data_IF_502002653148
#
_entry.id   IF_502002653148
#
_cell.length_a   1.000
_cell.length_b   1.000
_cell.length_c   1.000
_cell.angle_alpha   90.00
_cell.angle_beta   90.00
_cell.angle_gamma   90.00
#
_symmetry.space_group_name_H-M   'P 1'
#
loop_
_entity.id
_entity.type
_entity.pdbx_description
1 polymer ?
#
# COMPACT_ATOMS: atom_id res chain seq x y z
N UNK A 1 -0.54 7.30 16.64
CA UNK A 1 -1.19 6.72 15.98
C UNK A 1 -0.08 5.48 15.02
N UNK A 2 -0.41 4.52 15.43
CA UNK A 2 0.50 3.25 14.43
C UNK A 2 0.52 3.15 12.69
N UNK A 3 0.02 3.88 12.35
CA UNK A 3 0.14 4.02 11.13
C UNK A 3 -0.45 2.42 10.11
N UNK A 4 -0.79 2.67 9.21
CA UNK A 4 -1.06 1.77 8.26
C UNK A 4 -0.40 1.10 7.47
N UNK A 5 -0.43 -0.37 7.20
CA UNK A 5 0.37 -1.05 6.55
C UNK A 5 0.11 -1.21 5.02
N UNK A 6 -1.07 -0.78 4.27
CA UNK A 6 -1.47 -0.45 3.26
C UNK A 6 -1.86 0.66 3.19
N UNK A 7 -1.97 0.75 1.71
CA UNK A 7 -2.71 2.42 1.53
C UNK A 7 -4.39 2.51 2.21
N UNK A 8 -5.56 2.84 2.82
CA UNK A 8 -6.11 3.23 3.23
C UNK A 8 -7.15 3.60 1.88
N UNK A 9 -8.30 2.89 1.36
CA UNK A 9 -8.64 2.91 0.04
C UNK A 9 -9.04 4.54 -0.33
N UNK A 10 -9.59 5.58 0.52
CA UNK A 10 -9.19 6.92 0.55
C UNK A 10 -8.19 7.48 -0.12
N UNK A 11 -7.37 7.17 0.32
CA UNK A 11 -5.74 7.60 -0.24
C UNK A 11 -6.14 7.24 -2.44
N UNK A 12 -6.91 6.25 -2.45
CA UNK A 12 -7.25 6.37 -4.20
C UNK A 12 -8.17 7.28 -4.26
N UNK A 13 -9.13 6.53 -4.32
CA UNK A 13 -10.55 6.85 -4.43
C UNK A 13 -10.55 8.74 -4.31
N UNK A 14 -9.91 9.10 -3.05
CA UNK A 14 -10.66 10.72 -3.08
C UNK A 14 -10.25 11.98 -3.88
N UNK A 15 -9.24 11.87 -4.81
CA UNK A 15 -9.16 12.64 -5.88
C UNK A 15 -10.44 12.54 -6.45
N UNK A 16 -10.92 14.35 -6.81
CA UNK A 16 -12.22 14.36 -7.88
C UNK A 16 -12.03 14.16 -9.41
N UNK A 17 -10.56 14.19 -9.92
CA UNK A 17 -10.31 14.14 -11.10
C UNK A 17 -9.92 12.82 -11.66
N UNK A 18 -10.27 11.72 -12.57
CA UNK A 18 -10.98 10.13 -12.59
C UNK A 18 -9.09 10.36 -12.87
N UNK A 19 -8.68 10.53 -14.26
CA UNK A 19 -7.34 10.16 -14.08
C UNK A 19 -6.25 10.46 -13.32
N UNK A 20 -6.42 10.90 -12.04
CA UNK A 20 -5.66 10.62 -11.13
C UNK A 20 -6.04 9.79 -10.67
N UNK A 21 -7.42 9.44 -9.72
CA UNK A 21 -7.72 8.14 -9.47
C UNK A 21 -7.20 6.82 -9.79
N UNK A 22 -7.26 6.88 -11.52
CA UNK A 22 -6.15 5.35 -12.33
C UNK A 22 -4.63 5.61 -12.27
N UNK A 23 -4.37 6.53 -12.07
CA UNK A 23 -2.97 6.60 -11.68
C UNK A 23 -2.58 6.01 -10.40
N UNK A 24 -3.70 6.20 -9.33
CA UNK A 24 -3.60 5.81 -7.86
C UNK A 24 -3.41 4.73 -7.99
N UNK A 25 -4.48 3.76 -8.98
CA UNK A 25 -4.87 2.27 -8.83
C UNK A 25 -3.40 1.49 -9.55
N UNK A 26 -2.82 1.68 -10.65
CA UNK A 26 -1.62 1.64 -11.17
C UNK A 26 -0.62 2.23 -10.31
N UNK A 27 -0.32 2.73 -9.34
CA UNK A 27 0.69 3.55 -8.40
C UNK A 27 0.43 2.15 -7.56
N UNK A 28 -0.73 2.20 -6.66
CA UNK A 28 -1.25 0.84 -5.44
C UNK A 28 -0.76 -0.67 -6.15
N UNK A 29 -0.87 -1.19 -7.83
CA UNK A 29 -0.40 -2.12 -8.23
C UNK A 29 0.74 -2.73 -8.51
N UNK A 30 1.63 -1.38 -8.77
CA UNK A 30 3.10 -1.37 -9.31
C UNK A 30 3.85 -2.13 -8.12
N UNK A 31 3.66 -1.56 -6.71
CA UNK A 31 3.87 -1.71 -5.50
C UNK A 31 3.41 -2.23 -4.74
N UNK A 32 2.38 -3.10 -4.99
CA UNK A 32 1.38 -4.28 -4.38
C UNK A 32 2.37 -5.51 -3.84
N UNK A 33 3.19 -6.22 -4.53
CA UNK A 33 3.87 -7.40 -4.72
C UNK A 33 5.29 -6.71 -3.70
N UNK A 34 5.63 -5.90 -3.79
CA UNK A 34 6.85 -5.21 -2.74
C UNK A 34 6.26 -5.45 -1.18
N UNK A 35 4.99 -4.35 -1.28
CA UNK A 35 4.41 -4.33 -0.01
C UNK A 35 3.85 -5.49 0.39
N UNK A 36 3.13 -6.48 -0.04
CA UNK A 36 2.58 -7.70 0.54
C UNK A 36 3.63 -8.68 0.78
N UNK A 37 4.40 -8.87 0.24
CA UNK A 37 5.55 -9.65 0.51
C UNK A 37 5.89 -9.59 1.71
N UNK A 38 6.80 -8.10 1.83
CA UNK A 38 6.96 -7.78 3.26
C UNK A 38 6.25 -7.94 4.64
N UNK A 39 4.52 -7.71 4.07
CA UNK A 39 3.65 -8.24 5.31
C UNK A 39 3.41 -9.91 5.45
N UNK A 40 4.22 -10.50 4.58
CA UNK A 40 4.24 -12.04 4.86
C UNK A 40 5.97 -12.78 5.10
N UNK A 41 6.55 -11.89 5.39
CA UNK A 41 8.04 -12.00 5.83
C UNK A 41 8.41 -11.65 7.33
N UNK A 42 8.28 -12.62 8.03
CA UNK A 42 8.35 -12.51 9.33
C UNK A 42 9.57 -11.60 10.03
N UNK A 43 10.97 -11.79 9.44
CA UNK A 43 12.12 -11.11 9.54
C UNK A 43 11.96 -9.65 9.11
N UNK A 44 10.83 -8.99 8.58
CA UNK A 44 10.87 -8.24 8.14
C UNK A 44 9.91 -6.86 8.16
N UNK A 45 10.47 -5.62 9.06
CA UNK A 45 9.84 -4.84 9.47
C UNK A 45 8.32 -4.48 8.54
N UNK A 46 7.08 -4.14 8.85
CA UNK A 46 6.28 -3.84 7.80
C UNK A 46 6.32 -2.58 7.45
N UNK A 47 6.10 -1.33 6.38
CA UNK A 47 5.88 -0.14 6.27
C UNK A 47 4.47 0.37 6.87
N UNK A 48 4.96 0.84 8.04
CA UNK A 48 4.19 1.64 8.24
C UNK A 48 3.77 3.07 8.44
N UNK A 49 3.03 3.65 7.57
CA UNK A 49 2.89 4.81 7.40
C UNK A 49 1.58 5.58 7.69
N UNK A 50 1.50 7.17 7.71
CA UNK A 50 0.09 7.99 7.56
C UNK A 50 -0.25 7.94 6.49
N UNK A 51 -1.26 8.43 6.36
CA UNK A 51 -2.23 8.42 5.17
C UNK A 51 -1.82 9.43 4.26
N UNK A 52 -1.20 10.50 4.62
CA UNK A 52 -0.82 11.66 3.89
C UNK A 52 0.64 10.96 3.53
N UNK A 53 1.50 10.41 3.77
CA UNK A 53 2.50 9.28 3.79
C UNK A 53 2.41 8.48 2.42
N UNK A 54 1.39 7.45 2.40
CA UNK A 54 0.81 7.09 1.57
C UNK A 54 0.37 7.65 0.64
N UNK A 55 -0.16 8.29 0.57
CA UNK A 55 -1.00 9.86 -0.66
C UNK A 55 0.20 10.08 -1.17
N UNK A 56 1.27 10.83 -0.66
CA UNK A 56 2.77 10.67 -1.05
C UNK A 56 3.77 9.77 -1.72
N UNK A 57 3.41 8.71 -1.37
CA UNK A 57 3.93 7.51 -1.86
C UNK A 57 3.93 7.07 -3.34
N UNK A 58 2.13 6.69 -2.98
CA UNK A 58 1.76 6.92 -4.23
C UNK A 58 1.63 7.42 -5.31
N UNK A 59 1.49 8.94 -5.34
CA UNK A 59 2.37 9.74 -5.91
C UNK A 59 3.45 10.02 -6.66
N UNK A 60 4.67 9.51 -5.83
CA UNK A 60 6.01 9.30 -6.37
C UNK A 60 5.73 8.28 -7.22
N UNK A 61 5.66 7.22 -6.72
CA UNK A 61 5.54 5.75 -7.66
C UNK A 61 4.41 6.25 -9.15
N UNK A 62 3.74 6.93 -8.98
CA UNK A 62 2.70 7.27 -10.35
C UNK A 62 3.20 8.29 -11.09
N UNK A 63 4.42 9.65 -10.60
CA UNK A 63 5.20 10.56 -11.57
C UNK A 63 4.16 11.39 -11.44
N UNK A 64 3.24 11.68 -10.42
CA UNK A 64 2.39 12.88 -10.06
C UNK A 64 3.30 13.66 -9.74
N UNK A 65 4.36 13.58 -8.87
CA UNK A 65 5.35 14.96 -8.22
C UNK A 65 6.93 14.22 -8.96
N UNK A 66 6.73 14.78 -9.78
CA UNK A 66 8.43 15.12 -10.63
C UNK A 66 9.12 16.25 -9.87
N UNK A 67 8.68 17.06 -9.36
CA UNK A 67 9.65 18.13 -9.12
C UNK A 67 10.80 17.92 -7.53
N UNK A 68 11.78 18.25 -7.98
CA UNK A 68 12.64 18.54 -6.92
C UNK A 68 12.77 18.53 -5.74
N UNK A 69 13.27 18.35 -4.89
CA UNK A 69 12.13 18.86 -3.16
C UNK A 69 12.39 20.44 -2.95
N UNK A 70 11.89 20.21 -3.03
CA UNK A 70 11.11 21.92 -2.52
C UNK A 70 11.02 22.18 -1.04
N UNK A 71 11.94 22.91 -0.20
CA UNK A 71 11.61 23.10 0.98
C UNK A 71 10.12 23.56 1.67
N UNK A 72 8.96 23.20 0.53
CA UNK A 72 8.02 22.93 1.48
C UNK A 72 7.47 21.65 2.21
N UNK A 73 6.69 21.53 3.47
CA UNK A 73 6.47 20.52 4.14
C UNK A 73 5.82 19.30 3.03
N UNK A 74 5.43 19.59 1.57
CA UNK A 74 4.32 18.78 1.12
C UNK A 74 6.00 17.99 0.22
N UNK A 75 7.13 19.06 0.08
CA UNK A 75 7.96 18.32 -1.42
C UNK A 75 8.91 17.48 -0.21
N UNK A 76 8.93 17.67 1.16
CA UNK A 76 10.36 16.90 2.00
C UNK A 76 9.14 15.51 2.04
N UNK A 77 7.91 15.63 2.13
CA UNK A 77 7.44 14.45 2.25
C UNK A 77 7.59 13.28 0.75
N UNK A 78 7.54 13.84 -0.40
CA UNK A 78 7.44 13.13 -1.65
C UNK A 78 9.26 13.02 -1.49
N UNK A 79 10.04 13.40 -1.33
CA UNK A 79 11.37 12.95 -0.61
C UNK A 79 11.90 12.24 -0.11
N UNK A 80 11.15 12.33 0.85
CA UNK A 80 11.08 10.50 2.10
C UNK A 80 10.34 9.78 2.01
N UNK A 81 9.29 9.56 0.94
CA UNK A 81 8.67 9.12 0.29
C UNK A 81 9.10 8.21 -0.73
N UNK A 82 10.16 8.95 -1.63
CA UNK A 82 11.38 8.64 -2.59
C UNK A 82 12.09 7.97 -1.84
N UNK A 83 12.60 7.84 -0.87
CA UNK A 83 13.53 6.91 -0.14
C UNK A 83 13.19 6.18 0.03
N UNK A 84 11.74 5.83 0.63
CA UNK A 84 10.82 4.85 1.14
C UNK A 84 11.00 3.36 -0.39
N UNK A 85 10.51 4.18 -1.42
CA UNK A 85 10.28 3.22 -2.56
C UNK A 85 11.71 2.74 -3.15
N UNK A 86 12.96 3.45 -2.86
CA UNK A 86 14.51 2.96 -3.29
C UNK A 86 14.88 2.17 -1.97
N UNK A 87 15.06 2.52 -0.69
CA UNK A 87 15.41 1.82 0.47
C UNK A 87 15.01 0.44 0.82
N UNK A 88 13.67 0.83 1.11
CA UNK A 88 12.94 -0.14 1.17
C UNK A 88 12.02 -0.96 1.14
N UNK A 89 11.49 -0.73 -0.10
CA UNK A 89 10.61 -1.03 -1.11
C UNK A 89 11.83 -2.01 -2.22
N UNK A 90 12.77 -1.32 -2.24
CA UNK A 90 13.86 -1.91 -3.24
C UNK A 90 13.87 -1.42 -4.99
N UNK A 91 12.50 -0.53 -4.64
CA UNK A 91 12.52 -0.20 -5.81
C UNK A 91 12.93 0.77 -6.93
N UNK A 92 14.09 0.23 -7.96
CA UNK A 92 14.86 1.33 -8.49
C UNK A 92 13.56 2.23 -9.82
N UNK A 93 13.81 3.45 -9.42
CA UNK A 93 12.74 4.45 -10.27
C UNK A 93 13.31 4.44 -11.73
N UNK A 94 14.17 3.90 -11.89
CA UNK A 94 14.86 3.50 -13.32
C UNK A 94 13.70 3.75 -14.50
N UNK A 95 13.83 4.34 -15.92
CA UNK A 95 12.65 4.97 -16.66
C UNK A 95 11.72 3.44 -17.11
N UNK A 96 12.13 2.63 -16.96
CA UNK A 96 11.59 1.66 -16.90
C UNK A 96 10.04 0.99 -16.11
N UNK A 97 10.59 1.36 -14.67
CA UNK A 97 9.49 0.78 -13.71
C UNK A 97 7.97 1.62 -13.88
N UNK A 98 8.08 3.04 -13.98
CA UNK A 98 7.41 3.98 -14.36
C UNK A 98 6.00 3.54 -15.56
N UNK A 99 6.92 3.28 -16.55
CA UNK A 99 6.47 2.63 -17.62
C UNK A 99 6.08 1.08 -17.96
N UNK A 100 6.48 0.74 -16.36
CA UNK A 100 6.43 -1.17 -16.74
C UNK A 100 4.51 -1.27 -16.60
N UNK A 101 4.08 -1.93 -17.67
CA UNK A 101 2.80 -2.92 -17.64
C UNK A 101 2.25 -3.27 -16.06
N UNK A 102 1.11 -2.98 -15.66
CA UNK A 102 0.57 -3.38 -14.62
C UNK A 102 -0.43 -4.12 -14.84
N UNK A 103 -0.67 -5.32 -13.93
CA UNK A 103 -1.60 -6.07 -13.60
C UNK A 103 -2.05 -6.49 -12.42
N UNK A 104 -2.94 -7.16 -12.57
CA UNK A 104 -4.24 -7.73 -11.03
C UNK A 104 -4.58 -9.05 -11.90
N UNK A 105 -4.20 -10.00 -11.17
CA UNK A 105 -4.91 -11.69 -11.35
C UNK A 105 -4.05 -12.23 -12.53
N UNK A 106 -3.01 -11.64 -12.98
CA UNK A 106 -2.67 -11.68 -14.18
C UNK A 106 -2.97 -11.14 -15.70
N UNK A 107 -4.26 -10.15 -15.34
CA UNK A 107 -5.26 -9.64 -16.56
C UNK A 107 -4.18 -8.16 -16.25
N UNK A 108 -3.88 -7.75 -17.32
CA UNK A 108 -3.15 -6.10 -18.02
C UNK A 108 -4.39 -5.37 -17.96
N UNK A 109 -3.93 -4.58 -17.00
CA UNK A 109 -4.49 -3.43 -16.84
C UNK A 109 -4.11 -2.51 -17.84
N UNK A 110 -5.77 -1.41 -18.55
CA UNK A 110 -5.17 -0.59 -19.65
C UNK A 110 -4.44 0.71 -19.07
N UNK A 111 -3.90 1.47 -20.00
CA UNK A 111 -3.28 2.01 -19.81
C UNK A 111 -3.34 3.46 -19.58
N UNK A 112 -4.86 3.53 -20.05
CA UNK A 112 -5.73 5.10 -20.01
C UNK A 112 -6.76 4.82 -19.51
N UNK A 113 -7.24 5.51 -18.67
CA UNK A 113 -8.57 5.45 -17.35
C UNK A 113 -8.42 4.55 -16.45
N UNK A 114 -9.51 4.46 -15.97
CA UNK A 114 -9.56 3.48 -14.49
C UNK A 114 -9.49 2.30 -14.96
N UNK A 115 -9.07 1.03 -14.08
CA UNK A 115 -9.62 0.31 -14.10
C UNK A 115 -11.20 -0.35 -14.07
N UNK A 116 -11.41 -1.73 -14.93
CA UNK A 116 -12.77 -2.07 -15.02
C UNK A 116 -13.29 -2.26 -13.22
N UNK A 117 -14.74 -2.05 -13.36
CA UNK A 117 -15.14 -1.98 -12.46
C UNK A 117 -15.60 -2.85 -10.73
N UNK A 118 -15.30 -4.42 -11.62
CA UNK A 118 -14.61 -5.44 -11.19
C UNK A 118 -13.18 -5.57 -10.73
N UNK A 119 -12.52 -5.31 -10.69
CA UNK A 119 -10.95 -5.13 -10.45
C UNK A 119 -10.58 -4.08 -9.83
N UNK A 120 -11.74 -2.61 -9.84
CA UNK A 120 -11.37 -1.82 -9.16
C UNK A 120 -11.67 -1.72 -7.72
N UNK A 121 -13.30 -2.58 -8.00
CA UNK A 121 -13.80 -3.21 -6.34
C UNK A 121 -12.70 -4.25 -5.65
N UNK A 122 -11.96 -5.63 -6.53
CA UNK A 122 -11.37 -6.54 -5.72
C UNK A 122 -10.30 -5.65 -5.13
N UNK A 123 -9.81 -4.54 -6.03
CA UNK A 123 -8.42 -3.92 -5.12
C UNK A 123 -8.63 -3.30 -4.09
N UNK A 124 -9.92 -2.60 -3.57
CA UNK A 124 -10.79 -2.21 -2.86
C UNK A 124 -10.74 -2.81 -2.10
N UNK A 125 -11.28 -3.52 -2.08
CA UNK A 125 -11.37 -4.64 -1.40
C UNK A 125 -10.63 -5.23 -0.83
N UNK A 126 -9.72 -5.94 -1.43
CA UNK A 126 -8.08 -6.18 -0.69
C UNK A 126 -7.93 -5.22 -0.14
N UNK A 127 -7.47 -3.71 -0.18
CA UNK A 127 -6.83 -2.71 0.97
C UNK A 127 -7.81 -2.63 2.19
N UNK A 128 -9.50 -2.88 1.98
CA UNK A 128 -10.48 -2.71 2.94
C UNK A 128 -10.09 -3.97 4.06
N UNK A 129 -9.64 -5.08 3.47
CA UNK A 129 -9.50 -6.51 4.09
C UNK A 129 -8.15 -6.31 5.01
N UNK A 130 -7.16 -6.18 4.10
CA UNK A 130 -6.10 -5.90 4.55
C UNK A 130 -5.57 -5.10 5.87
N UNK A 131 -6.12 -3.80 5.93
CA UNK A 131 -6.14 -2.69 6.96
C UNK A 131 -6.54 -3.16 8.11
N UNK A 132 -8.10 -4.06 7.94
CA UNK A 132 -8.88 -4.36 8.67
C UNK A 132 -8.59 -5.64 9.38
N UNK A 133 -7.79 -6.30 9.20
CA UNK A 133 -7.17 -7.56 9.91
C UNK A 133 -5.70 -7.17 10.63
N UNK A 134 -5.58 -6.12 9.98
CA UNK A 134 -4.26 -5.36 11.06
C UNK A 134 -4.60 -4.40 11.86
N UNK A 135 -5.53 -3.98 11.74
CA UNK A 135 -6.32 -3.14 12.73
C UNK A 135 -6.66 -3.94 14.28
N UNK A 136 -7.41 -5.20 13.58
CA UNK A 136 -7.55 -6.32 14.36
C UNK A 136 -6.70 -6.74 14.94
N UNK A 137 -5.20 -7.29 14.49
CA UNK A 137 -4.23 -7.46 15.18
C UNK A 137 -3.74 -7.14 16.79
N UNK A 138 -3.70 -5.49 16.01
CA UNK A 138 -3.44 -4.44 16.63
C UNK A 138 -4.21 -4.47 17.93
N UNK A 139 -5.53 -4.44 17.57
CA UNK A 139 -6.36 -4.88 18.76
C UNK A 139 -6.02 -5.76 19.77
N UNK A 140 -5.96 -6.97 19.35
CA UNK A 140 -6.21 -7.87 19.55
C UNK A 140 -4.73 -7.73 20.77
N UNK A 141 -3.57 -7.59 20.06
CA UNK A 141 -2.27 -7.37 20.93
C UNK A 141 -2.45 -6.29 22.19
N UNK A 142 -3.68 -5.47 22.25
CA UNK A 142 -3.32 -4.50 23.14
C UNK A 142 -4.54 -5.12 24.20
N UNK A 143 -5.59 -6.32 24.18
CA UNK A 143 -6.08 -6.81 24.63
C UNK A 143 -6.27 -8.20 25.22
N UNK A 144 -5.12 -8.17 25.20
CA UNK A 144 -4.14 -10.43 25.29
C UNK A 144 -3.97 -9.96 26.83
N UNK A 145 -5.00 -10.73 27.65
CA UNK A 145 -4.15 -11.38 28.73
C UNK A 145 -3.76 -12.72 29.10
N UNK A 146 -4.04 -13.19 28.20
CA UNK A 146 -4.08 -14.80 28.03
C UNK A 146 -2.68 -15.36 28.43
N UNK A 147 -1.49 -14.62 28.59
CA UNK A 147 -0.20 -15.16 28.57
C UNK A 147 0.35 -16.36 27.43
N UNK A 148 -0.45 -16.48 26.44
CA UNK A 148 -0.18 -17.19 25.22
C UNK A 148 1.01 -16.24 24.75
N UNK A 149 2.25 -17.42 23.90
CA UNK A 149 3.03 -16.71 23.32
C UNK A 149 2.56 -16.01 22.06
N UNK A 150 2.77 -14.90 21.78
CA UNK A 150 2.31 -13.91 20.23
C UNK A 150 2.38 -14.74 19.07
N UNK A 151 3.11 -15.53 19.03
CA UNK A 151 3.69 -16.68 17.98
C UNK A 151 2.21 -18.01 17.69
N UNK A 152 1.76 -18.36 19.28
CA UNK A 152 0.64 -19.49 18.79
C UNK A 152 -0.71 -18.14 19.06
N UNK A 153 -0.75 -16.94 19.84
CA UNK A 153 -1.98 -16.34 19.50
C UNK A 153 -2.23 -16.01 18.08
N UNK A 154 -1.09 -15.39 17.30
CA UNK A 154 -1.18 -14.48 15.72
C UNK A 154 -1.43 -16.04 14.90
N UNK A 155 -1.01 -17.03 15.34
CA UNK A 155 -1.49 -18.29 14.55
C UNK A 155 -3.05 -18.95 15.08
N UNK A 156 -3.63 -18.69 15.96
CA UNK A 156 -4.96 -18.28 16.00
C UNK A 156 -5.50 -17.31 15.42
N UNK A 157 -5.48 -16.54 15.78
CA UNK A 157 -6.15 -15.01 14.85
C UNK A 157 -6.07 -15.25 13.68
N UNK A 158 -4.71 -15.67 12.86
CA UNK A 158 -4.73 -15.69 10.94
C UNK A 158 -5.79 -17.24 10.93
N UNK A 159 -5.66 -18.40 11.96
CA UNK A 159 -7.12 -19.49 11.16
C UNK A 159 -8.42 -18.72 11.62
N UNK A 160 -8.83 -17.63 11.92
CA UNK A 160 -10.31 -16.91 11.82
C UNK A 160 -10.20 -16.37 10.38
N UNK A 161 -9.16 -16.00 9.46
CA UNK A 161 -9.87 -15.65 8.39
C UNK A 161 -9.54 -16.84 7.17
N UNK A 162 -11.02 -16.81 6.65
CA UNK A 162 -11.42 -18.03 6.08
C UNK A 162 -11.25 -17.43 4.54
N UNK A 163 -10.62 -18.27 3.83
CA UNK A 163 -10.69 -18.08 2.07
C UNK A 163 -9.45 -17.33 1.62
N UNK A 164 -8.36 -17.70 1.75
CA UNK A 164 -6.82 -17.40 1.11
C UNK A 164 -6.78 -19.01 0.51
#
# INVERSE_FOLDING_TARGET
DGGFVVPPPRCIVSPAQEHIVATLFKSWLRIRDSVLSRLHTPQVAPIKLSNKCWRSLLDVVGGLHTGSASETRSGMRHADMRDVLENTLRIDKGGSFMDAPVYWEGKLIGSDGLPDASVARAVLWELCELNFRHELEALDGVLDESKMAWTDRNTLVNQCWVGL
#
